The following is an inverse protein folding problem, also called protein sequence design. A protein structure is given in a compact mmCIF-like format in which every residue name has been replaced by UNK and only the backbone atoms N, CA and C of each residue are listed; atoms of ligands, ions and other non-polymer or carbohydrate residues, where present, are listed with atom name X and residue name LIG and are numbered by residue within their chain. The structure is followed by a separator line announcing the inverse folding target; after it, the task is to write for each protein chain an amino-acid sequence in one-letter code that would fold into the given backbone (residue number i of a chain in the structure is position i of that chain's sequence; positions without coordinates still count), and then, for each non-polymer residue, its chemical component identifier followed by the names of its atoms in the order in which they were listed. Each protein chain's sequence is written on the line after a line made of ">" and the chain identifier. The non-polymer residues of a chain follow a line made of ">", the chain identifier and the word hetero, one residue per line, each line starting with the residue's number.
data_IF_225885627633
#
_entry.id   IF_225885627633
#
_cell.length_a   1.000
_cell.length_b   1.000
_cell.length_c   1.000
_cell.angle_alpha   90.00
_cell.angle_beta   90.00
_cell.angle_gamma   90.00
#
_symmetry.space_group_name_H-M   'P 1'
#
loop_
_entity.id
_entity.type
_entity.pdbx_description
1 polymer ?
#
# COMPACT_ATOMS: atom_id res chain seq x y z
N UNK A 1 -23.62 -4.09 -23.20
CA UNK A 1 -22.08 -4.18 -22.64
C UNK A 1 -22.32 -2.57 -22.14
N UNK A 2 -22.67 -2.23 -20.88
CA UNK A 2 -22.95 -0.86 -20.37
C UNK A 2 -22.05 -0.14 -20.07
N UNK A 3 -21.13 0.54 -20.89
CA UNK A 3 -20.25 1.32 -20.86
C UNK A 3 -20.52 3.01 -19.55
N UNK A 4 -20.48 1.90 -18.15
CA UNK A 4 -20.58 2.35 -16.77
C UNK A 4 -19.54 3.44 -16.51
N UNK A 5 -18.82 4.00 -17.33
CA UNK A 5 -18.05 4.91 -16.72
C UNK A 5 -18.22 6.29 -16.01
N UNK A 6 -18.07 6.10 -14.84
CA UNK A 6 -18.41 7.31 -14.10
C UNK A 6 -17.83 8.83 -14.53
N UNK A 7 -18.48 9.60 -15.15
CA UNK A 7 -18.30 10.86 -15.67
C UNK A 7 -17.76 11.61 -14.51
N UNK A 8 -17.13 11.98 -14.41
CA UNK A 8 -16.09 12.75 -13.51
C UNK A 8 -17.21 14.60 -13.49
N UNK A 9 -17.42 15.13 -12.35
CA UNK A 9 -17.72 16.54 -12.75
C UNK A 9 -16.58 17.49 -13.36
N UNK A 10 -17.03 18.25 -13.80
CA UNK A 10 -16.95 19.35 -14.90
C UNK A 10 -16.02 20.12 -13.80
N UNK A 11 -14.83 20.46 -14.32
CA UNK A 11 -13.66 21.40 -13.90
C UNK A 11 -13.08 20.33 -13.19
N UNK A 12 -13.41 18.75 -12.73
CA UNK A 12 -12.39 17.70 -11.95
C UNK A 12 -11.03 17.68 -12.72
N UNK A 13 -9.98 17.87 -12.23
CA UNK A 13 -8.97 17.60 -12.99
C UNK A 13 -8.65 16.45 -13.42
N UNK A 14 -8.76 14.99 -12.94
CA UNK A 14 -8.79 14.04 -13.44
C UNK A 14 -8.88 13.63 -14.39
N UNK A 15 -10.21 14.63 -14.80
CA UNK A 15 -10.59 14.11 -16.16
C UNK A 15 -9.18 14.36 -17.47
N UNK A 16 -8.46 14.85 -17.20
CA UNK A 16 -6.86 15.43 -18.07
C UNK A 16 -5.64 14.19 -18.34
N UNK A 17 -6.22 13.37 -17.17
CA UNK A 17 -5.15 12.30 -16.87
C UNK A 17 -5.53 10.83 -16.58
N UNK A 18 -4.95 9.89 -16.49
CA UNK A 18 -4.94 8.80 -16.69
C UNK A 18 -4.63 7.53 -15.68
N UNK A 19 -5.19 7.47 -14.53
CA UNK A 19 -5.10 6.81 -13.62
C UNK A 19 -4.46 5.66 -13.39
N UNK A 20 -3.46 5.28 -13.38
CA UNK A 20 -2.54 4.25 -13.05
C UNK A 20 -2.23 3.60 -11.27
N UNK A 21 -2.85 2.55 -11.11
CA UNK A 21 -2.47 1.93 -9.47
C UNK A 21 -1.40 1.00 -9.87
N UNK A 22 -0.13 0.95 -9.19
CA UNK A 22 0.97 0.54 -8.99
C UNK A 22 1.74 -0.19 -8.47
N UNK A 23 0.93 -1.69 -8.60
CA UNK A 23 1.71 -2.87 -7.33
C UNK A 23 3.05 -3.61 -7.21
N UNK A 24 3.13 -4.19 -6.41
CA UNK A 24 4.15 -4.77 -6.54
C UNK A 24 4.27 -5.82 -7.65
N UNK A 25 3.31 -6.50 -7.78
CA UNK A 25 2.72 -7.96 -8.62
C UNK A 25 3.15 -9.13 -7.13
N UNK A 26 2.21 -10.31 -7.81
CA UNK A 26 2.55 -11.11 -6.84
C UNK A 26 2.18 -12.00 -7.79
N UNK A 27 2.61 -13.85 -7.85
CA UNK A 27 2.22 -14.97 -8.88
C UNK A 27 1.14 -15.67 -8.11
N UNK A 28 0.59 -14.98 -6.50
CA UNK A 28 -0.84 -15.69 -6.29
C UNK A 28 -1.79 -15.02 -6.66
N UNK A 29 -3.24 -15.63 -7.56
CA UNK A 29 -3.93 -15.21 -8.18
C UNK A 29 -4.66 -14.50 -7.65
N UNK A 30 -5.19 -14.75 -5.96
CA UNK A 30 -6.31 -14.36 -5.06
C UNK A 30 -5.40 -12.75 -4.87
N UNK A 31 -4.11 -12.42 -4.94
CA UNK A 31 -3.45 -11.58 -4.72
C UNK A 31 -3.83 -9.98 -6.23
N UNK A 32 -3.43 -10.99 -7.07
CA UNK A 32 -3.88 -10.40 -8.35
C UNK A 32 -5.42 -9.56 -8.17
N UNK A 33 -6.53 -10.11 -7.52
CA UNK A 33 -8.02 -10.14 -7.66
C UNK A 33 -7.96 -8.86 -6.88
N UNK A 34 -6.97 -9.05 -5.53
CA UNK A 34 -7.61 -8.08 -4.63
C UNK A 34 -7.06 -6.56 -5.48
N UNK A 35 -6.20 -6.70 -6.24
CA UNK A 35 -5.47 -5.25 -6.67
C UNK A 35 -6.66 -4.96 -7.86
N UNK A 36 -7.18 -5.97 -8.45
CA UNK A 36 -7.99 -5.91 -9.32
C UNK A 36 -9.60 -5.22 -8.82
N UNK A 37 -9.47 -5.62 -7.92
CA UNK A 37 -10.76 -5.12 -6.79
C UNK A 37 -10.32 -3.34 -6.84
N UNK A 38 -9.21 -3.08 -6.06
CA UNK A 38 -8.82 -1.71 -5.72
C UNK A 38 -9.30 -0.74 -6.94
N UNK A 39 -8.27 -1.69 -7.98
CA UNK A 39 -8.76 -0.81 -9.24
C UNK A 39 -10.02 -0.70 -9.99
N UNK A 40 -10.73 -1.71 -9.62
CA UNK A 40 -12.26 -1.15 -9.73
C UNK A 40 -13.06 -0.05 -9.08
N UNK A 41 -12.70 -0.24 -7.71
CA UNK A 41 -13.39 0.36 -6.57
C UNK A 41 -12.77 1.92 -7.11
N UNK A 42 -11.53 2.12 -7.33
CA UNK A 42 -11.17 3.46 -7.51
C UNK A 42 -11.32 3.64 -9.22
N UNK A 43 -11.99 3.29 -9.82
CA UNK A 43 -12.37 3.30 -11.18
C UNK A 43 -13.87 3.61 -11.04
N UNK A 44 -14.87 3.20 -9.76
CA UNK A 44 -15.94 3.88 -9.71
C UNK A 44 -15.89 5.00 -9.34
N UNK A 45 -14.79 5.67 -8.64
CA UNK A 45 -14.67 6.80 -8.21
C UNK A 45 -14.18 7.72 -9.01
N UNK A 46 -13.19 7.49 -9.49
CA UNK A 46 -12.14 8.78 -10.88
C UNK A 46 -12.55 8.25 -12.07
N UNK A 47 -13.18 7.39 -12.85
CA UNK A 47 -13.03 6.52 -14.42
C UNK A 47 -11.90 5.75 -14.28
N UNK A 48 -12.37 4.66 -15.56
CA UNK A 48 -10.89 3.69 -15.98
C UNK A 48 -9.78 4.18 -15.06
N UNK A 49 -9.37 3.41 -14.53
CA UNK A 49 -7.53 3.20 -13.48
C UNK A 49 -7.38 1.50 -13.79
N UNK A 50 -6.42 2.22 -14.82
CA UNK A 50 -5.35 0.96 -15.08
C UNK A 50 -4.65 0.26 -13.93
N UNK A 51 -3.85 -1.11 -14.04
CA UNK A 51 -2.99 -1.72 -13.48
C UNK A 51 -1.48 -1.65 -13.96
N UNK A 52 -0.81 -1.14 -13.46
CA UNK A 52 0.68 -2.19 -13.45
C UNK A 52 1.14 -2.50 -12.26
N UNK A 53 2.51 -3.26 -12.72
CA UNK A 53 3.01 -4.31 -11.88
C UNK A 53 4.68 -4.04 -11.83
N UNK A 54 5.17 -3.51 -10.71
CA UNK A 54 6.94 -3.63 -10.96
C UNK A 54 7.39 -4.47 -10.97
N UNK A 55 7.06 -6.00 -10.69
CA UNK A 55 7.68 -6.95 -10.32
C UNK A 55 6.37 -8.16 -11.02
N UNK A 56 6.86 -9.47 -10.81
CA UNK A 56 6.91 -10.82 -11.13
C UNK A 56 5.51 -11.19 -12.32
N UNK A 57 4.99 -9.98 -12.26
CA UNK A 57 3.38 -10.06 -13.57
C UNK A 57 3.62 -8.72 -13.91
N UNK A 58 3.48 -8.65 -15.44
CA UNK A 58 3.14 -7.30 -16.41
C UNK A 58 1.63 -7.40 -16.27
N UNK A 59 0.96 -6.40 -16.64
CA UNK A 59 2.15 -4.89 -17.75
C UNK A 59 2.63 -4.15 -16.61
N UNK A 60 4.06 -3.75 -17.22
CA UNK A 60 5.16 -2.70 -16.09
C UNK A 60 4.51 -1.59 -16.42
N UNK A 61 5.39 -0.69 -15.67
CA UNK A 61 4.25 0.92 -15.56
C UNK A 61 4.95 1.09 -16.52
N UNK A 62 6.58 1.40 -17.20
CA UNK A 62 6.48 1.43 -18.88
C UNK A 62 5.53 1.10 -19.96
N UNK A 63 5.03 -0.17 -20.09
CA UNK A 63 4.73 -0.23 -21.33
C UNK A 63 2.93 0.08 -20.33
N UNK A 64 2.47 0.33 -19.69
CA UNK A 64 1.20 0.96 -19.00
C UNK A 64 0.74 2.14 -19.94
N UNK A 65 1.97 3.26 -18.95
CA UNK A 65 2.14 4.64 -19.22
C UNK A 65 2.58 5.00 -21.37
N UNK A 66 3.37 4.06 -21.33
CA UNK A 66 3.37 4.00 -23.38
C UNK A 66 2.04 4.12 -23.90
N UNK A 67 1.15 3.42 -23.64
CA UNK A 67 0.10 3.25 -23.83
C UNK A 67 -1.22 3.59 -24.02
N UNK A 68 -0.78 4.66 -23.17
CA UNK A 68 -2.16 5.71 -22.72
C UNK A 68 -2.00 6.76 -23.40
N UNK A 69 -2.99 7.77 -23.21
CA UNK A 69 -3.47 8.62 -25.09
C UNK A 69 -3.35 9.79 -23.98
N UNK A 70 -3.61 10.17 -22.50
CA UNK A 70 -3.08 10.97 -21.64
C UNK A 70 -2.11 10.99 -20.95
N UNK A 71 -1.48 12.32 -20.41
CA UNK A 71 -0.54 12.03 -18.92
C UNK A 71 -1.36 10.82 -18.20
N UNK A 72 -0.06 10.40 -17.66
CA UNK A 72 -0.50 9.35 -16.56
C UNK A 72 -0.12 9.61 -15.42
N UNK A 73 -1.26 9.21 -14.53
CA UNK A 73 -0.72 9.55 -12.93
C UNK A 73 -0.95 8.30 -12.02
N UNK A 74 0.24 8.09 -11.10
CA UNK A 74 0.80 6.91 -10.56
C UNK A 74 0.72 6.94 -9.08
N UNK A 75 -0.37 5.94 -8.72
CA UNK A 75 -0.25 6.09 -7.30
C UNK A 75 0.68 4.81 -7.07
N UNK A 76 1.77 4.48 -6.66
CA UNK A 76 2.43 3.75 -5.64
C UNK A 76 1.61 3.05 -4.39
N UNK A 77 0.98 2.03 -4.84
CA UNK A 77 0.08 0.87 -4.19
C UNK A 77 1.01 0.58 -2.59
N UNK A 78 2.00 1.19 -1.99
CA UNK A 78 2.94 0.31 -0.94
C UNK A 78 2.78 1.12 -0.24
N UNK A 79 3.02 0.34 1.31
CA UNK A 79 2.65 0.40 2.33
C UNK A 79 3.52 1.12 2.87
N UNK A 80 5.02 1.04 2.55
CA UNK A 80 6.16 2.06 2.69
C UNK A 80 6.77 2.29 1.81
N UNK A 81 7.59 3.81 1.30
CA UNK A 81 8.28 4.12 0.45
C UNK A 81 9.80 3.43 0.66
N UNK A 82 9.60 2.38 -0.21
CA UNK A 82 11.13 1.45 -0.11
C UNK A 82 11.78 1.56 -1.46
N UNK A 83 12.86 0.89 -1.96
CA UNK A 83 13.73 0.84 -2.96
C UNK A 83 12.83 0.87 -4.28
N UNK A 84 11.80 0.06 -5.13
CA UNK A 84 11.00 0.03 -5.48
C UNK A 84 10.11 1.80 -5.95
N UNK A 85 9.97 2.02 -4.92
CA UNK A 85 9.13 3.25 -4.97
C UNK A 85 9.92 4.66 -4.89
N UNK A 86 11.61 4.33 -4.88
CA UNK A 86 12.35 5.73 -4.82
C UNK A 86 13.29 5.33 -6.47
N UNK A 87 13.21 4.31 -6.73
CA UNK A 87 14.21 3.82 -7.90
C UNK A 87 13.43 3.00 -9.02
N UNK A 88 12.72 2.02 -8.70
CA UNK A 88 12.21 1.48 -10.63
C UNK A 88 11.01 2.00 -10.86
N UNK A 89 10.30 2.59 -10.25
CA UNK A 89 9.37 3.52 -10.86
C UNK A 89 9.96 4.75 -11.28
N UNK A 90 10.59 6.14 -10.98
CA UNK A 90 11.43 6.59 -11.15
C UNK A 90 12.27 6.51 -12.74
N UNK A 91 12.58 4.76 -12.57
CA UNK A 91 13.28 4.23 -13.94
C UNK A 91 12.12 3.78 -15.11
N UNK A 92 11.22 3.31 -14.54
CA UNK A 92 9.76 2.78 -15.42
C UNK A 92 9.21 3.89 -16.42
N UNK A 93 9.32 5.31 -15.38
CA UNK A 93 8.65 6.80 -15.75
C UNK A 93 9.28 7.37 -17.19
N UNK A 94 10.56 6.93 -16.83
CA UNK A 94 11.53 7.49 -17.54
C UNK A 94 11.74 6.56 -19.21
N UNK A 95 11.93 5.31 -18.68
CA UNK A 95 11.66 4.46 -19.97
C UNK A 95 10.83 4.43 -21.09
N UNK A 96 9.25 4.94 -20.09
CA UNK A 96 8.41 5.11 -21.04
C UNK A 96 8.43 6.51 -21.73
N UNK A 97 9.51 7.77 -21.59
CA UNK A 97 9.25 8.45 -22.40
C UNK A 97 8.59 10.03 -22.33
N UNK A 98 8.15 9.75 -21.13
CA UNK A 98 6.51 10.58 -21.17
C UNK A 98 6.79 11.43 -19.67
N UNK A 99 7.12 12.45 -19.96
CA UNK A 99 7.59 14.07 -19.41
C UNK A 99 6.28 14.14 -18.31
N UNK A 100 5.07 14.34 -19.07
CA UNK A 100 3.50 14.32 -18.11
C UNK A 100 3.68 13.89 -17.36
N UNK A 101 3.95 12.69 -16.98
CA UNK A 101 3.58 11.90 -16.14
C UNK A 101 3.82 12.07 -14.57
N UNK A 102 2.87 12.21 -13.46
CA UNK A 102 2.62 12.32 -12.08
C UNK A 102 3.08 11.40 -11.62
N UNK A 103 3.83 11.11 -10.56
CA UNK A 103 4.00 9.97 -9.65
C UNK A 103 3.60 10.74 -8.37
N UNK A 104 2.38 9.89 -7.76
CA UNK A 104 2.36 10.61 -6.05
C UNK A 104 3.09 9.85 -5.14
N UNK A 105 3.42 10.46 -3.75
CA UNK A 105 3.60 9.45 -2.56
C UNK A 105 3.11 8.41 -2.46
N UNK A 106 3.88 6.97 -2.07
CA UNK A 106 3.16 6.05 -1.54
C UNK A 106 2.22 6.02 -0.63
N UNK A 107 1.31 4.62 -0.48
CA UNK A 107 0.09 4.99 0.18
C UNK A 107 0.67 4.79 1.49
N UNK A 108 1.81 4.49 1.97
CA UNK A 108 2.01 3.89 3.51
C UNK A 108 3.00 4.99 3.92
N UNK A 109 3.41 5.09 5.48
CA UNK A 109 2.20 5.25 6.37
C UNK A 109 1.16 6.66 6.64
N UNK A 110 0.12 6.14 6.83
CA UNK A 110 -1.33 6.86 6.59
C UNK A 110 -2.05 6.36 7.92
N UNK A 111 -2.88 7.17 8.55
CA UNK A 111 -4.03 7.36 9.68
C UNK A 111 -4.91 6.13 9.15
N UNK A 112 -5.43 6.42 8.04
CA UNK A 112 -6.39 5.79 7.13
C UNK A 112 -6.02 4.02 7.13
N UNK A 113 -4.44 3.53 6.92
CA UNK A 113 -4.23 2.38 6.73
C UNK A 113 -4.39 1.57 8.21
N UNK A 114 -3.55 2.57 9.07
CA UNK A 114 -4.21 1.97 11.00
C UNK A 114 -5.40 2.01 11.03
N UNK A 115 -6.04 2.35 10.72
CA UNK A 115 -7.59 2.72 10.88
C UNK A 115 -8.43 0.91 10.27
N UNK A 116 -7.81 1.06 8.84
CA UNK A 116 -8.38 -0.47 8.49
C UNK A 116 -7.45 -1.39 8.65
N UNK A 117 -6.05 -1.41 9.66
CA UNK A 117 -5.36 -2.44 10.44
C UNK A 117 -5.85 -2.37 11.85
N UNK A 118 -6.67 -1.44 12.32
CA UNK A 118 -7.49 -2.01 13.58
C UNK A 118 -9.03 -2.66 13.30
N UNK A 119 -9.31 -2.65 12.00
CA UNK A 119 -10.57 -3.08 11.31
C UNK A 119 -10.01 -4.52 11.55
N UNK A 120 -9.11 -5.06 10.72
CA UNK A 120 -8.35 -6.22 10.17
C UNK A 120 -8.31 -7.10 11.54
N UNK A 121 -7.46 -6.61 12.79
CA UNK A 121 -7.38 -6.86 13.77
C UNK A 121 -8.72 -7.38 14.89
N UNK A 122 -9.59 -6.70 14.92
CA UNK A 122 -11.15 -7.05 15.63
C UNK A 122 -11.89 -7.97 14.53
N UNK A 123 -11.98 -7.85 13.31
CA UNK A 123 -12.31 -9.55 12.26
C UNK A 123 -11.56 -10.60 13.20
N UNK A 124 -10.15 -10.27 13.61
CA UNK A 124 -9.26 -11.77 13.96
C UNK A 124 -9.73 -12.06 15.53
N UNK A 125 -10.69 -11.12 15.79
CA UNK A 125 -11.03 -11.40 16.95
C UNK A 125 -10.09 -10.81 18.33
N UNK A 126 -9.12 -10.02 17.91
CA UNK A 126 -8.46 -9.25 18.88
C UNK A 126 -9.14 -8.42 19.85
N UNK A 127 -8.63 -8.34 20.92
CA UNK A 127 -9.26 -8.26 22.05
C UNK A 127 -8.45 -6.52 22.96
N UNK A 128 -9.21 -5.71 23.72
CA UNK A 128 -8.70 -4.61 24.57
C UNK A 128 -7.44 -5.83 25.03
N UNK A 129 -5.98 -5.45 25.46
CA UNK A 129 -5.25 -6.29 26.47
C UNK A 129 -4.48 -7.30 25.40
N UNK A 130 -4.57 -7.51 24.36
CA UNK A 130 -4.06 -8.72 23.58
C UNK A 130 -3.09 -8.10 23.05
N UNK A 131 -1.55 -8.65 23.29
CA UNK A 131 -0.36 -7.80 22.64
C UNK A 131 -0.64 -8.01 21.01
N UNK A 132 -0.24 -6.85 20.15
CA UNK A 132 -0.20 -6.71 18.61
C UNK A 132 1.29 -6.87 17.96
N UNK A 133 1.59 -7.47 17.10
CA UNK A 133 2.81 -7.65 16.14
C UNK A 133 1.93 -6.89 14.54
N UNK A 134 2.78 -5.90 14.14
CA UNK A 134 2.80 -5.41 12.92
C UNK A 134 4.04 -6.36 12.39
N UNK A 135 3.14 -7.23 11.61
CA UNK A 135 3.99 -8.28 10.27
C UNK A 135 4.12 -7.33 8.82
N UNK A 136 5.10 -6.71 8.42
CA UNK A 136 5.42 -6.18 7.36
C UNK A 136 6.82 -6.83 6.45
N UNK A 137 6.53 -6.78 5.29
CA UNK A 137 7.79 -7.44 4.36
C UNK A 137 9.14 -7.11 4.53
N UNK A 138 9.38 -5.93 4.95
CA UNK A 138 10.92 -5.87 5.02
C UNK A 138 11.42 -5.13 4.09
N UNK A 139 12.75 -4.74 4.28
CA UNK A 139 13.57 -3.88 3.10
C UNK A 139 14.85 -3.95 4.06
N UNK A 140 15.89 -3.76 2.84
CA UNK A 140 17.28 -3.04 3.02
C UNK A 140 17.37 -1.39 3.26
N UNK A 141 16.00 -0.98 3.34
CA UNK A 141 15.79 0.78 3.13
C UNK A 141 15.73 1.26 4.18
N UNK A 142 16.47 1.43 5.51
CA UNK A 142 16.15 1.89 6.62
C UNK A 142 14.96 3.21 7.05
N UNK A 143 14.94 3.84 5.80
CA UNK A 143 13.78 5.03 5.98
C UNK A 143 12.48 3.98 5.55
N UNK A 144 12.54 2.65 4.97
CA UNK A 144 11.01 2.07 4.48
C UNK A 144 10.28 1.04 6.07
N UNK A 145 11.86 0.69 6.64
CA UNK A 145 11.43 0.20 7.76
C UNK A 145 10.99 1.26 8.72
N UNK A 146 11.93 2.37 9.22
CA UNK A 146 11.21 3.80 9.97
C UNK A 146 9.86 3.76 9.50
N UNK A 147 9.55 3.86 8.67
CA UNK A 147 7.94 4.51 7.99
C UNK A 147 7.02 2.98 8.59
N UNK A 148 7.31 1.85 8.61
CA UNK A 148 6.76 0.93 9.13
C UNK A 148 6.53 1.01 10.93
N UNK A 149 7.56 1.32 11.68
CA UNK A 149 7.60 1.62 12.67
C UNK A 149 6.55 3.02 13.10
N UNK A 150 6.41 4.07 11.88
CA UNK A 150 5.45 5.37 11.98
C UNK A 150 4.00 4.81 11.70
N UNK A 151 4.23 3.44 11.06
CA UNK A 151 2.83 2.67 10.70
C UNK A 151 2.28 2.00 12.10
N UNK A 152 2.96 1.49 12.69
CA UNK A 152 3.16 0.72 14.21
C UNK A 152 2.44 1.94 15.65
N UNK A 153 3.22 3.23 15.58
CA UNK A 153 2.74 4.21 15.85
C UNK A 153 1.56 4.16 15.72
N UNK A 154 0.75 4.69 14.90
CA UNK A 154 -0.30 5.03 14.54
C UNK A 154 -1.55 4.18 15.03
N UNK A 155 -1.10 2.77 14.57
CA UNK A 155 -1.65 1.79 15.46
C UNK A 155 -1.86 2.01 16.53
N UNK A 156 -1.14 1.79 17.48
CA UNK A 156 -0.77 1.86 18.79
C UNK A 156 -1.72 3.06 19.45
N UNK A 157 -2.01 4.44 18.60
CA UNK A 157 -2.65 5.38 18.98
C UNK A 157 -4.16 5.43 18.50
N UNK A 158 -4.39 4.18 17.89
CA UNK A 158 -5.91 3.83 18.08
C UNK A 158 -6.45 2.00 18.81
N UNK A 159 -5.72 1.53 19.44
CA UNK A 159 -5.43 0.41 19.70
C UNK A 159 -5.47 0.46 21.32
N UNK A 160 -4.64 1.38 22.09
CA UNK A 160 -4.40 1.91 23.19
C UNK A 160 -3.50 0.94 24.08
N UNK A 161 -2.83 0.08 23.02
CA UNK A 161 -1.39 -0.82 23.54
C UNK A 161 -0.31 -0.53 22.59
N UNK A 162 0.88 -0.95 23.31
CA UNK A 162 1.96 -1.32 22.49
C UNK A 162 2.24 -2.16 20.73
N UNK A 163 2.66 -1.92 20.05
CA UNK A 163 2.47 -2.48 18.57
C UNK A 163 4.09 -2.94 18.43
N UNK A 164 4.61 -4.49 18.80
CA UNK A 164 5.69 -4.71 18.02
C UNK A 164 6.05 -4.43 16.62
N UNK A 165 7.13 -4.00 16.24
CA UNK A 165 7.30 -4.01 14.61
C UNK A 165 8.14 -5.86 14.39
N UNK A 166 7.59 -6.65 13.35
CA UNK A 166 7.91 -7.66 13.11
C UNK A 166 8.38 -7.63 11.43
N UNK A 167 9.66 -7.90 10.86
CA UNK A 167 9.59 -7.95 9.65
C UNK A 167 10.13 -9.87 8.98
N UNK A 168 9.09 -9.79 7.48
CA UNK A 168 9.03 -11.12 7.20
C UNK A 168 10.38 -11.62 6.48
N UNK A 169 10.74 -10.36 5.80
CA UNK A 169 12.03 -10.63 5.40
C UNK A 169 13.07 -9.72 5.42
N UNK A 170 14.38 -9.87 5.42
CA UNK A 170 15.14 -8.46 4.96
C UNK A 170 15.73 -7.53 5.95
N UNK A 171 14.66 -7.16 6.86
CA UNK A 171 14.90 -6.52 8.13
C UNK A 171 14.69 -7.19 9.45
N UNK A 172 15.54 -6.82 10.34
CA UNK A 172 15.22 -7.49 11.37
C UNK A 172 14.28 -5.99 13.02
N UNK A 173 13.98 -6.24 13.76
CA UNK A 173 13.71 -7.73 14.30
C UNK A 173 12.97 -8.85 13.35
N UNK A 174 12.61 -9.90 12.92
CA UNK A 174 11.88 -10.60 12.60
C UNK A 174 10.81 -11.06 13.36
N UNK A 175 9.78 -11.38 12.62
CA UNK A 175 8.04 -11.77 13.08
C UNK A 175 8.39 -12.71 14.07
N UNK A 176 9.02 -13.75 13.75
CA UNK A 176 9.22 -14.70 14.95
C UNK A 176 9.54 -14.23 16.31
N UNK A 177 10.44 -13.31 15.94
CA UNK A 177 11.12 -12.32 17.54
C UNK A 177 10.43 -11.40 17.95
N UNK A 178 9.50 -10.96 17.05
CA UNK A 178 8.57 -9.67 17.36
C UNK A 178 7.34 -10.63 18.21
N UNK A 179 7.02 -11.71 17.88
CA UNK A 179 5.61 -12.79 18.36
C UNK A 179 6.55 -12.92 19.93
N UNK A 180 8.09 -13.68 19.76
CA UNK A 180 8.49 -13.73 21.62
C UNK A 180 8.59 -13.13 22.04
N UNK A 181 9.54 -11.52 21.86
CA UNK A 181 8.26 -10.20 22.64
C UNK A 181 6.86 -10.30 23.29
N UNK A 182 6.36 -10.06 22.37
CA UNK A 182 5.27 -9.91 22.58
C UNK A 182 4.26 -11.20 23.59
N UNK A 183 4.84 -12.42 23.33
CA UNK A 183 4.69 -13.29 24.53
C UNK A 183 4.78 -13.07 26.08
N UNK A 184 5.95 -12.29 26.12
CA UNK A 184 6.34 -12.32 27.48
C UNK A 184 5.93 -11.07 28.07
N UNK A 185 4.14 -10.65 27.97
CA UNK A 185 3.45 -9.90 28.65
C UNK A 185 2.29 -11.01 29.07
N UNK A 186 2.36 -11.97 28.70
CA UNK A 186 1.63 -13.18 29.04
C UNK A 186 0.51 -13.37 28.34
N UNK A 187 0.42 -12.08 27.31
CA UNK A 187 -0.85 -11.78 26.74
C UNK A 187 -1.22 -12.81 25.26
N UNK A 188 -2.71 -13.07 25.23
CA UNK A 188 -2.53 -13.49 23.58
C UNK A 188 -2.12 -12.51 22.46
N UNK A 189 -1.17 -13.21 21.60
CA UNK A 189 -0.58 -12.20 20.43
C UNK A 189 -1.01 -12.41 18.78
N UNK A 190 -1.70 -10.96 18.56
CA UNK A 190 -2.27 -11.07 17.11
C UNK A 190 -1.36 -10.35 16.27
N UNK A 191 -0.88 -11.02 15.26
CA UNK A 191 -0.84 -10.75 14.08
C UNK A 191 -1.80 -9.18 13.04
N UNK A 192 -1.24 -8.09 13.01
CA UNK A 192 -1.32 -7.29 12.28
C UNK A 192 -0.87 -7.16 10.97
N UNK A 193 -1.56 -7.92 9.74
CA UNK A 193 -0.54 -7.68 8.68
C UNK A 193 -0.99 -6.32 8.07
N UNK A 194 0.90 -6.33 7.79
CA UNK A 194 1.04 -5.19 7.54
C UNK A 194 1.23 -5.80 5.67
N UNK A 195 0.20 -5.70 5.14
CA UNK A 195 0.34 -6.32 3.55
C UNK A 195 -1.07 -5.76 2.99
N UNK A 196 -1.27 -5.49 1.47
CA UNK A 196 -2.12 -4.78 0.79
C UNK A 196 -3.18 -6.19 0.49
N UNK A 197 -2.51 -7.54 -0.05
CA UNK A 197 -3.12 -8.31 -0.54
C UNK A 197 -2.50 -9.66 -0.10
N UNK A 198 -3.33 -10.78 -0.30
CA UNK A 198 -2.83 -11.80 -0.18
C UNK A 198 -1.87 -12.41 -0.76
N UNK A 199 -0.75 -13.21 -0.34
CA UNK A 199 0.14 -13.85 -1.37
C UNK A 199 1.03 -14.81 0.15
N UNK A 200 2.17 -15.03 -0.33
CA UNK A 200 2.99 -15.89 -0.02
C UNK A 200 3.79 -15.24 1.39
N UNK A 201 3.63 -13.76 1.51
CA UNK A 201 3.96 -13.22 3.04
C UNK A 201 3.08 -13.05 3.47
N UNK A 202 1.92 -13.03 3.62
CA UNK A 202 0.31 -13.18 4.67
C UNK A 202 0.31 -14.55 4.79
N UNK A 203 0.93 -15.96 4.15
CA UNK A 203 0.48 -17.38 4.09
C UNK A 203 1.46 -17.52 4.89
N UNK A 204 2.73 -17.14 4.91
CA UNK A 204 3.87 -17.22 6.45
C UNK A 204 3.41 -16.76 7.19
N UNK A 205 2.63 -15.62 7.61
CA UNK A 205 2.10 -15.37 9.09
C UNK A 205 1.62 -16.52 9.74
N UNK A 206 0.89 -17.49 9.50
CA UNK A 206 0.37 -18.67 10.04
C UNK A 206 1.10 -19.23 10.90
N UNK A 207 2.62 -19.56 10.63
CA UNK A 207 3.66 -20.14 10.65
C UNK A 207 4.12 -19.71 11.66
N UNK A 208 4.13 -18.32 12.35
CA UNK A 208 4.97 -17.99 13.17
C UNK A 208 4.55 -17.39 14.68
N UNK A 209 3.60 -18.39 14.88
CA UNK A 209 3.71 -18.85 16.60
C UNK A 209 2.37 -17.91 17.14
N UNK A 210 1.90 -17.06 16.22
CA UNK A 210 0.68 -16.17 17.04
C UNK A 210 -0.26 -16.80 17.01
N UNK A 211 -1.52 -16.42 18.72
CA UNK A 211 -2.64 -16.68 18.47
C UNK A 211 -3.59 -16.68 17.62
N UNK A 212 -3.59 -15.53 16.68
CA UNK A 212 -4.57 -15.29 15.60
C UNK A 212 -3.66 -14.46 14.55
N UNK A 213 -4.06 -14.44 12.69
CA UNK A 213 -3.37 -13.07 12.18
C UNK A 213 -4.35 -12.05 10.86
N UNK A 214 -4.65 -11.49 11.36
CA UNK A 214 -5.08 -10.40 10.96
C UNK A 214 -5.04 -10.49 9.32
N UNK A 215 -6.31 -10.88 8.44
CA UNK A 215 -6.29 -10.65 7.01
C UNK A 215 -5.67 -9.63 6.77
N UNK A 216 -5.16 -9.45 5.31
CA UNK A 216 -4.36 -8.30 4.14
C UNK A 216 -5.36 -6.86 4.49
N UNK A 217 -5.00 -5.62 4.24
CA UNK A 217 -5.65 -4.69 4.12
C UNK A 217 -7.05 -4.82 3.58
N UNK A 218 -6.91 -5.33 1.86
CA UNK A 218 -7.58 -5.47 1.23
C UNK A 218 -8.37 -4.12 0.17
N UNK A 219 -9.27 -4.57 -0.28
CA UNK A 219 -10.08 -3.06 -1.07
C UNK A 219 -10.88 -2.58 -0.31
N UNK A 220 -10.71 -2.39 1.04
CA UNK A 220 -11.20 -1.09 2.18
C UNK A 220 -11.17 0.10 1.27
N UNK A 221 -12.70 0.26 1.98
CA UNK A 221 -13.30 2.03 1.49
C UNK A 221 -12.63 2.79 1.67
N UNK A 222 -11.44 3.06 2.53
CA UNK A 222 -10.56 3.79 2.93
C UNK A 222 -9.09 3.77 2.15
N UNK A 223 -9.05 2.34 1.91
CA UNK A 223 -7.58 2.50 1.23
C UNK A 223 -7.94 3.13 -0.39
N UNK A 224 -9.29 2.67 -0.88
CA UNK A 224 -9.57 3.27 -1.90
C UNK A 224 -9.99 4.65 -1.93
N UNK A 225 -10.65 5.54 -1.29
CA UNK A 225 -10.52 6.75 -1.17
C UNK A 225 -8.56 7.97 -0.54
N UNK A 226 -8.19 6.39 -0.07
CA UNK A 226 -6.76 7.01 0.43
C UNK A 226 -6.17 7.21 -1.35
N UNK A 227 -6.29 6.45 -1.93
CA UNK A 227 -5.60 6.14 -3.45
C UNK A 227 -6.29 7.66 -4.28
N UNK A 228 -7.11 7.39 -4.02
CA UNK A 228 -8.04 8.70 -4.90
C UNK A 228 -7.80 9.71 -4.69
N UNK A 229 -7.87 10.49 -3.38
CA UNK A 229 -6.89 11.39 -2.52
C UNK A 229 -5.30 11.69 -2.89
N UNK A 230 -4.97 10.69 -3.06
CA UNK A 230 -3.05 10.94 -3.14
C UNK A 230 -3.01 11.39 -4.40
N UNK A 231 -4.00 10.58 -5.63
CA UNK A 231 -4.27 10.94 -7.04
C UNK A 231 -4.62 12.74 -6.81
N UNK A 232 -5.63 12.77 -6.85
CA UNK A 232 -6.45 14.65 -6.60
C UNK A 232 -5.17 15.38 -5.82
N UNK A 233 -4.29 15.20 -5.09
CA UNK A 233 -3.64 15.78 -4.13
C UNK A 233 -2.60 16.04 -5.42
N UNK A 234 -1.74 15.09 -5.99
CA UNK A 234 -0.89 15.10 -7.04
C UNK A 234 -0.77 16.10 -8.16
N UNK A 235 -1.96 16.17 -8.31
CA UNK A 235 -2.32 16.93 -9.81
C UNK A 235 -2.91 18.26 -9.69
N UNK A 236 -2.94 18.64 -8.22
CA UNK A 236 -3.37 20.08 -7.61
C UNK A 236 -2.51 21.50 -8.30
N UNK A 237 -3.07 22.72 -8.52
CA UNK A 237 -2.33 23.81 -8.87
C UNK A 237 -1.55 23.62 -7.80
N UNK A 238 -2.04 23.52 -6.65
CA UNK A 238 -1.07 24.17 -5.65
C UNK A 238 -0.08 23.15 -4.90
N UNK A 239 0.18 21.68 -5.56
CA UNK A 239 1.21 21.23 -5.54
C UNK A 239 2.51 21.97 -5.91
N UNK A 240 3.30 22.45 -4.76
CA UNK A 240 4.47 23.02 -4.52
C UNK A 240 5.27 21.78 -4.58
N UNK A 241 6.30 21.60 -6.17
CA UNK A 241 7.06 21.24 -6.51
C UNK A 241 8.18 21.20 -6.12
N UNK A 242 9.05 20.58 -5.14
CA UNK A 242 10.41 20.57 -4.34
C UNK A 242 11.07 20.97 -5.12
N UNK A 243 11.63 22.25 -5.45
CA UNK A 243 12.88 21.95 -5.98
C UNK A 243 13.90 21.31 -5.59
N UNK A 244 14.57 20.80 -6.61
CA UNK A 244 15.49 19.73 -6.10
C UNK A 244 16.92 20.67 -5.19
N UNK A 245 17.52 20.64 -4.14
CA UNK A 245 18.75 20.54 -4.03
C UNK A 245 19.66 19.92 -3.68
N UNK A 246 20.24 20.65 -5.38
CA UNK A 246 21.91 20.71 -5.52
C UNK A 246 22.28 20.52 -4.28
N UNK A 247 22.88 19.47 -4.11
CA UNK A 247 24.19 19.05 -3.08
C UNK A 247 25.70 19.00 -4.05
#
# INVERSE_FOLDING_TARGET
>A
MHDNHVRLPHGDRLQGYSPVLVAHGTRNPHGVNVIAEIAEAVSDRIGLTRTAFVDVLGPTPSEVIADLERPAVLVPAFLASGYHVRKDLPEHVAAAGRADTVVTRALGPDPAIASVARLRLAEAGWEPGDAVVLAAAGSSDESACGQVHLAARQLESLIGGRVEVGFITTATPTVPEAVERARRTGRRVVIASHLLAPGLFHQRLSTYGADAVAAPLGPDPRIVDLIVTRMRAAISPYRRVPVPRHV
#
